data_IF_586095547862
#
_entry.id   IF_586095547862
#
_cell.length_a   1.000
_cell.length_b   1.000
_cell.length_c   1.000
_cell.angle_alpha   90.00
_cell.angle_beta   90.00
_cell.angle_gamma   90.00
#
_symmetry.space_group_name_H-M   'P 1'
#
loop_
_entity.id
_entity.type
_entity.pdbx_description
1 polymer ?
#
# COMPACT_ATOMS: atom_id res chain seq x y z
N UNK A 1 12.88 27.37 21.03
CA UNK A 1 14.10 26.85 19.82
C UNK A 1 13.25 27.86 18.84
N UNK A 2 14.74 28.18 18.10
CA UNK A 2 14.47 29.11 16.58
C UNK A 2 14.60 28.20 15.42
N UNK A 3 13.58 28.49 14.41
CA UNK A 3 13.16 27.61 13.01
C UNK A 3 14.77 26.77 12.78
N UNK A 4 15.75 27.53 12.83
CA UNK A 4 17.46 27.58 12.06
C UNK A 4 17.73 26.14 13.18
N UNK A 5 17.43 26.23 14.74
CA UNK A 5 17.92 25.05 15.29
C UNK A 5 16.92 23.96 14.88
N UNK A 6 15.70 23.67 15.06
CA UNK A 6 14.88 23.47 14.82
C UNK A 6 15.17 22.37 12.94
N UNK A 7 15.02 22.82 12.00
CA UNK A 7 15.51 22.53 10.45
C UNK A 7 16.87 21.13 11.11
N UNK A 8 18.17 21.92 11.62
CA UNK A 8 18.93 20.70 11.66
C UNK A 8 18.30 19.86 12.24
N UNK A 9 17.71 19.09 13.49
CA UNK A 9 16.94 18.30 13.69
C UNK A 9 16.20 17.24 12.57
N UNK A 10 15.66 17.96 11.79
CA UNK A 10 14.23 17.43 11.09
C UNK A 10 14.57 16.84 10.17
N UNK A 11 14.35 15.37 9.64
CA UNK A 11 14.10 15.21 8.30
C UNK A 11 13.16 14.63 8.40
N UNK A 12 12.27 14.71 6.50
CA UNK A 12 10.98 14.29 6.12
C UNK A 12 11.14 13.30 5.29
N UNK A 13 10.32 12.09 5.70
CA UNK A 13 10.31 11.63 4.72
C UNK A 13 8.84 11.45 3.71
N UNK A 14 8.54 11.72 2.37
CA UNK A 14 6.85 11.58 2.20
C UNK A 14 7.16 9.95 1.45
N UNK A 15 5.49 9.46 1.70
CA UNK A 15 5.71 8.53 0.70
C UNK A 15 4.41 8.11 -0.04
N UNK A 16 4.29 9.38 -0.48
CA UNK A 16 3.06 9.42 -1.45
C UNK A 16 3.45 10.67 -2.74
N UNK A 17 3.52 10.24 -3.91
CA UNK A 17 3.44 11.50 -4.79
C UNK A 17 2.24 12.06 -5.37
N UNK A 18 1.27 11.66 -4.71
CA UNK A 18 0.03 12.58 -5.00
C UNK A 18 -0.84 13.05 -4.39
N UNK A 19 -1.56 13.98 -4.81
CA UNK A 19 -1.93 15.01 -3.55
C UNK A 19 -3.11 14.77 -2.42
N UNK A 20 -3.64 13.29 -3.29
CA UNK A 20 -4.62 12.66 -2.35
C UNK A 20 -3.86 12.20 -0.87
N UNK A 21 -2.36 11.77 -1.13
CA UNK A 21 -1.91 11.12 -0.09
C UNK A 21 -1.41 12.25 0.68
N UNK A 22 -1.33 13.97 0.42
CA UNK A 22 -0.73 15.08 1.26
C UNK A 22 -1.66 15.92 1.67
N UNK A 23 -2.30 15.49 3.12
CA UNK A 23 -3.40 15.84 4.31
C UNK A 23 -3.26 17.80 3.94
N UNK A 24 -4.41 18.19 3.84
CA UNK A 24 -4.72 19.73 4.60
C UNK A 24 -6.21 19.91 4.99
N UNK A 25 -5.64 20.89 5.70
CA UNK A 25 -7.40 20.75 7.16
C UNK A 25 -7.27 22.06 6.99
N UNK A 26 -8.46 22.48 7.18
CA UNK A 26 -8.56 24.02 7.54
C UNK A 26 -7.69 24.56 8.84
N UNK A 27 -7.17 25.79 8.36
CA UNK A 27 -6.67 26.04 9.40
C UNK A 27 -6.84 26.90 10.85
N UNK A 28 -8.28 27.16 10.46
CA UNK A 28 -8.44 27.11 12.31
C UNK A 28 -9.25 26.48 12.75
N UNK A 29 -9.64 25.34 11.94
CA UNK A 29 -10.19 24.00 12.65
C UNK A 29 -9.01 23.94 13.35
N UNK A 30 -7.85 23.43 13.05
CA UNK A 30 -6.26 22.62 13.71
C UNK A 30 -6.24 23.98 15.15
N UNK A 31 -6.59 25.13 14.99
CA UNK A 31 -6.28 26.18 16.06
C UNK A 31 -6.92 25.91 16.86
N UNK A 32 -8.52 25.86 16.15
CA UNK A 32 -9.53 25.13 17.37
C UNK A 32 -9.09 24.41 18.29
N UNK A 33 -8.59 22.84 17.61
CA UNK A 33 -8.33 21.88 18.35
C UNK A 33 -6.90 21.68 19.03
N UNK A 34 -6.42 23.01 18.72
CA UNK A 34 -5.20 22.99 19.97
C UNK A 34 -3.75 22.48 19.46
N UNK A 35 -4.06 22.44 17.64
CA UNK A 35 -2.78 21.00 17.03
C UNK A 35 -1.95 21.81 17.32
N UNK A 36 -1.75 23.30 17.37
CA UNK A 36 -0.70 24.09 17.46
C UNK A 36 -0.06 24.35 18.68
N UNK A 37 -0.29 24.17 19.53
CA UNK A 37 0.22 24.13 21.14
C UNK A 37 -0.20 25.38 22.00
N UNK A 38 -0.97 26.03 21.32
CA UNK A 38 -1.62 27.19 21.91
C UNK A 38 -0.91 28.35 20.63
N UNK A 39 -0.13 28.20 19.96
CA UNK A 39 -0.47 29.08 18.96
C UNK A 39 -1.25 29.50 18.22
N UNK A 40 -1.47 30.99 17.90
CA UNK A 40 -2.32 31.35 17.05
C UNK A 40 -2.13 30.94 15.56
N UNK A 41 -2.68 31.88 14.99
CA UNK A 41 -2.59 31.69 13.01
C UNK A 41 -1.34 31.93 13.01
N UNK A 42 -1.71 33.71 13.35
CA UNK A 42 -0.67 34.60 12.72
C UNK A 42 1.04 33.83 13.31
N UNK A 43 1.08 33.53 14.38
CA UNK A 43 2.51 32.87 15.09
C UNK A 43 2.85 31.47 14.00
N UNK A 44 1.95 30.94 13.61
CA UNK A 44 2.19 29.62 12.97
C UNK A 44 2.69 29.62 11.48
N UNK A 45 1.77 30.71 10.78
CA UNK A 45 2.15 31.40 9.62
C UNK A 45 3.52 31.85 9.51
N UNK A 46 3.75 32.66 10.14
CA UNK A 46 5.12 33.58 10.89
C UNK A 46 6.20 31.93 10.38
N UNK A 47 6.28 31.18 11.31
CA UNK A 47 6.81 30.37 11.29
C UNK A 47 6.92 28.89 10.40
N UNK A 48 6.12 28.90 9.69
CA UNK A 48 5.64 27.69 8.57
C UNK A 48 6.04 28.29 7.28
N UNK A 49 5.61 29.56 7.19
CA UNK A 49 5.16 30.37 5.81
C UNK A 49 4.19 30.24 5.01
N UNK A 50 2.92 29.72 5.50
CA UNK A 50 2.19 29.12 5.24
C UNK A 50 0.59 30.19 5.73
N UNK A 51 0.58 30.99 4.23
CA UNK A 51 -0.61 32.16 4.52
C UNK A 51 -2.36 31.39 4.15
N UNK A 52 -1.93 30.28 3.56
CA UNK A 52 -3.61 29.78 2.73
C UNK A 52 -4.81 29.19 3.97
N UNK A 53 -5.51 29.37 3.62
CA UNK A 53 -6.47 28.68 4.59
C UNK A 53 -6.67 27.33 4.89
N UNK A 54 -6.56 26.55 4.60
CA UNK A 54 -5.97 25.38 3.80
C UNK A 54 -4.23 24.78 4.12
N UNK A 55 -4.33 24.55 5.97
CA UNK A 55 -2.71 24.27 6.19
C UNK A 55 -2.39 22.97 5.59
N UNK A 56 -0.84 22.84 4.70
CA UNK A 56 -0.30 22.10 4.44
C UNK A 56 0.24 21.06 5.06
N UNK A 57 0.76 20.11 5.73
CA UNK A 57 1.13 19.77 6.34
C UNK A 57 2.34 19.06 5.80
N UNK A 58 2.31 18.92 4.73
CA UNK A 58 3.75 18.15 3.67
C UNK A 58 4.47 19.38 3.28
N UNK A 59 3.55 20.81 3.08
CA UNK A 59 4.68 21.89 2.94
C UNK A 59 5.00 22.30 3.98
N UNK A 60 4.53 22.58 5.48
CA UNK A 60 5.36 22.76 6.59
C UNK A 60 6.38 22.13 6.84
N UNK A 61 6.15 20.80 6.37
CA UNK A 61 7.13 19.54 6.54
C UNK A 61 8.38 19.84 6.14
N UNK A 62 8.16 20.22 4.58
CA UNK A 62 9.50 20.53 3.91
C UNK A 62 10.10 21.71 3.96
N UNK A 63 9.54 22.81 4.40
CA UNK A 63 10.07 24.02 5.01
C UNK A 63 10.99 24.04 6.58
N UNK A 64 10.19 22.92 7.23
CA UNK A 64 10.83 22.81 8.43
C UNK A 64 12.05 21.85 8.89
N UNK A 65 12.18 20.80 7.98
CA UNK A 65 12.76 19.65 7.79
C UNK A 65 14.69 20.89 7.07
N UNK A 66 15.52 19.60 7.71
CA UNK A 66 16.76 20.25 6.89
C UNK A 66 17.08 19.72 5.52
N UNK A 67 16.45 18.11 5.38
CA UNK A 67 16.37 17.47 4.13
C UNK A 67 15.12 16.51 3.75
N UNK A 68 14.85 16.73 2.97
CA UNK A 68 13.78 15.19 2.67
C UNK A 68 14.21 14.47 1.82
N UNK A 69 13.65 13.49 1.37
CA UNK A 69 13.63 11.98 0.45
C UNK A 69 11.93 11.53 0.49
N UNK A 70 11.68 11.17 -1.23
CA UNK A 70 10.80 10.40 -1.65
C UNK A 70 11.71 8.93 -1.27
N UNK A 71 10.78 7.80 -1.64
CA UNK A 71 11.00 6.78 -0.76
C UNK A 71 11.58 5.29 -2.62
N UNK A 72 11.39 5.99 -3.44
CA UNK A 72 12.50 5.76 -4.60
C UNK A 72 12.92 6.94 -5.77
N UNK A 73 13.58 6.42 -6.49
CA UNK A 73 14.19 7.69 -7.49
C UNK A 73 12.98 8.28 -8.20
N UNK A 74 11.91 7.74 -8.47
CA UNK A 74 10.78 8.11 -9.24
C UNK A 74 10.22 9.04 -8.42
N UNK A 75 9.71 8.26 -7.55
CA UNK A 75 9.29 9.35 -6.25
C UNK A 75 9.86 10.77 -5.86
N UNK A 76 10.77 10.60 -5.86
CA UNK A 76 12.19 11.75 -5.13
C UNK A 76 12.09 12.75 -6.56
N UNK A 77 11.88 12.39 -7.70
CA UNK A 77 12.03 13.13 -9.56
C UNK A 77 9.88 13.38 -9.04
N UNK A 78 9.24 13.02 -8.77
CA UNK A 78 8.05 13.90 -9.00
C UNK A 78 7.89 14.64 -7.81
N UNK A 79 8.02 13.91 -6.23
CA UNK A 79 8.45 15.31 -5.35
C UNK A 79 8.47 16.33 -5.50
N UNK A 80 10.30 16.33 -6.42
CA UNK A 80 11.10 17.73 -7.18
C UNK A 80 9.68 18.46 -7.75
N UNK A 81 9.36 17.95 -8.78
CA UNK A 81 7.88 18.29 -9.40
C UNK A 81 6.97 19.39 -9.26
N UNK A 82 6.41 18.37 -8.14
CA UNK A 82 4.98 18.48 -6.81
C UNK A 82 6.09 19.52 -6.07
N UNK A 83 6.49 19.99 -5.50
CA UNK A 83 6.64 20.75 -4.38
C UNK A 83 7.81 22.19 -4.69
N UNK A 84 8.38 21.89 -5.94
CA UNK A 84 9.66 22.67 -6.28
C UNK A 84 9.19 24.06 -6.86
N UNK A 85 7.54 23.64 -7.09
CA UNK A 85 7.08 25.37 -7.61
C UNK A 85 7.23 25.88 -6.03
N UNK A 86 7.21 25.78 -4.82
CA UNK A 86 7.13 25.95 -3.45
C UNK A 86 8.44 26.65 -3.02
N UNK A 87 8.32 28.21 -2.51
CA UNK A 87 9.76 28.56 -2.36
C UNK A 87 9.98 27.91 -0.62
N UNK A 88 11.47 28.32 -0.11
CA UNK A 88 12.08 27.59 0.90
C UNK A 88 11.43 26.01 1.42
N UNK A 89 11.80 25.19 0.67
CA UNK A 89 11.34 24.32 0.82
C UNK A 89 13.06 23.66 1.03
N UNK A 90 12.99 22.51 1.69
CA UNK A 90 14.41 21.97 2.08
C UNK A 90 14.65 20.76 0.57
N UNK A 91 16.28 20.58 0.20
CA UNK A 91 16.36 19.52 -0.74
C UNK A 91 15.86 18.48 -1.10
N UNK A 92 15.19 17.95 -1.71
CA UNK A 92 14.41 16.68 -1.61
C UNK A 92 15.20 15.75 -2.73
N UNK A 93 15.50 14.66 -1.57
CA UNK A 93 16.64 13.57 -2.63
C UNK A 93 15.60 12.13 -2.69
N UNK A 94 15.99 11.04 -2.64
CA UNK A 94 15.50 9.43 -1.94
C UNK A 94 16.15 8.77 -1.85
N UNK A 95 16.05 7.79 -0.98
CA UNK A 95 16.11 6.72 -0.52
C UNK A 95 15.37 5.74 -0.64
N UNK A 96 15.71 4.43 -1.68
CA UNK A 96 15.02 3.57 -1.51
C UNK A 96 14.54 2.34 -0.79
N UNK A 97 12.91 2.26 -0.84
CA UNK A 97 12.27 1.75 0.03
C UNK A 97 12.72 0.04 0.20
N UNK A 98 12.76 -0.40 1.32
CA UNK A 98 13.40 -2.13 1.76
C UNK A 98 12.44 -2.60 2.20
N UNK A 99 12.54 -4.07 1.78
CA UNK A 99 11.67 -5.15 2.76
C UNK A 99 12.21 -5.52 3.96
N UNK A 100 12.15 -5.72 5.21
CA UNK A 100 12.58 -6.37 6.38
C UNK A 100 12.40 -7.85 5.81
N UNK A 101 13.57 -8.10 4.97
CA UNK A 101 13.79 -10.07 4.84
C UNK A 101 13.55 -10.50 6.17
N UNK A 102 13.93 -10.17 7.22
CA UNK A 102 14.13 -11.42 8.10
C UNK A 102 13.07 -11.36 8.80
N UNK A 103 11.62 -10.64 8.82
CA UNK A 103 10.47 -10.74 8.94
C UNK A 103 9.45 -11.42 7.67
N UNK A 104 9.41 -10.65 6.15
CA UNK A 104 8.76 -11.12 5.63
C UNK A 104 9.19 -12.27 5.03
N UNK A 105 10.26 -12.87 4.77
CA UNK A 105 10.61 -14.36 4.40
C UNK A 105 10.40 -15.39 5.24
N UNK A 106 10.28 -16.32 4.54
CA UNK A 106 9.91 -17.86 5.33
C UNK A 106 11.46 -18.43 5.45
N UNK A 107 12.10 -18.76 6.15
CA UNK A 107 13.54 -19.03 6.69
C UNK A 107 13.63 -20.33 6.26
N UNK A 108 12.60 -21.37 5.88
CA UNK A 108 13.02 -22.59 5.29
C UNK A 108 12.96 -22.45 4.27
N UNK A 109 12.11 -21.87 3.34
CA UNK A 109 11.74 -21.78 1.83
C UNK A 109 13.30 -20.98 1.20
N UNK A 110 13.87 -20.11 2.37
CA UNK A 110 14.77 -19.29 1.72
C UNK A 110 16.28 -20.27 1.53
N UNK A 111 16.50 -20.89 3.01
CA UNK A 111 17.46 -22.01 2.97
C UNK A 111 17.51 -22.58 2.00
N UNK A 112 16.14 -23.20 1.67
CA UNK A 112 16.26 -24.69 0.42
C UNK A 112 16.66 -23.53 -0.96
N UNK A 113 16.24 -21.99 -1.10
CA UNK A 113 16.56 -21.27 -2.21
C UNK A 113 18.36 -21.25 -2.49
N UNK A 114 19.09 -20.86 -1.43
CA UNK A 114 20.04 -21.07 -1.51
C UNK A 114 21.24 -22.19 -1.32
N UNK A 115 20.13 -23.30 -1.03
CA UNK A 115 21.35 -24.51 -1.67
C UNK A 115 20.87 -25.26 -2.82
N UNK A 116 19.68 -24.51 -3.77
CA UNK A 116 18.96 -24.75 -5.09
C UNK A 116 18.83 -26.01 -4.85
N UNK A 117 17.53 -26.57 -3.45
CA UNK A 117 16.98 -27.72 -3.04
C UNK A 117 15.63 -27.64 -4.00
N UNK A 118 15.42 -27.70 -4.91
CA UNK A 118 14.24 -27.82 -5.59
C UNK A 118 12.99 -28.78 -4.70
N UNK A 119 13.21 -29.47 -3.94
CA UNK A 119 12.42 -30.30 -3.51
C UNK A 119 11.59 -30.07 -2.14
N UNK A 120 12.80 -29.50 -1.34
CA UNK A 120 12.06 -28.58 -0.19
C UNK A 120 11.35 -27.31 -0.86
N UNK A 121 11.72 -26.66 -1.99
CA UNK A 121 11.12 -25.57 -1.96
C UNK A 121 9.72 -26.00 -2.32
N UNK A 122 9.43 -27.16 -3.19
CA UNK A 122 8.04 -27.81 -3.64
C UNK A 122 7.35 -27.63 -2.57
N UNK A 123 8.07 -28.68 -1.59
CA UNK A 123 7.33 -29.46 -0.32
C UNK A 123 6.99 -28.48 0.87
N UNK A 124 7.95 -27.20 0.60
CA UNK A 124 7.75 -25.90 1.64
C UNK A 124 6.84 -24.79 1.19
N UNK A 125 6.29 -24.57 -0.08
CA UNK A 125 5.53 -23.48 -0.83
C UNK A 125 4.36 -24.18 -0.85
N UNK A 126 4.08 -26.02 -0.86
CA UNK A 126 2.64 -26.27 -0.92
C UNK A 126 2.21 -26.36 0.45
N UNK A 127 3.02 -26.22 1.67
CA UNK A 127 2.76 -26.08 2.98
C UNK A 127 2.17 -24.78 3.11
N UNK A 128 2.96 -23.75 2.89
CA UNK A 128 2.80 -22.04 2.71
C UNK A 128 1.45 -22.03 1.83
N UNK A 129 1.08 -22.79 0.98
CA UNK A 129 -0.08 -22.38 0.07
C UNK A 129 -1.38 -22.97 1.20
N UNK A 130 -1.34 -23.78 1.70
CA UNK A 130 -2.33 -24.63 2.32
C UNK A 130 -2.39 -23.88 3.98
N UNK A 131 -1.62 -23.35 4.37
CA UNK A 131 -1.64 -22.38 5.44
C UNK A 131 -1.95 -21.08 5.12
N UNK A 132 -2.63 -20.71 3.79
CA UNK A 132 -3.21 -19.85 3.28
C UNK A 132 -4.52 -19.88 2.98
N UNK A 133 -4.47 -21.05 2.38
CA UNK A 133 -6.30 -21.56 1.60
C UNK A 133 -7.02 -22.21 3.09
N UNK A 134 -6.21 -22.41 4.66
CA UNK A 134 -7.26 -22.28 5.87
C UNK A 134 -8.05 -21.20 6.02
N UNK A 135 -7.44 -19.90 5.66
CA UNK A 135 -8.04 -18.62 6.31
C UNK A 135 -8.85 -18.71 4.86
N UNK A 136 -8.67 -18.96 3.53
CA UNK A 136 -9.34 -18.30 2.45
C UNK A 136 -10.91 -19.49 2.84
N UNK A 137 -10.97 -21.04 3.31
CA UNK A 137 -11.85 -21.75 3.91
C UNK A 137 -12.45 -21.27 5.16
N UNK A 138 -11.63 -20.59 5.69
CA UNK A 138 -12.71 -20.41 7.34
C UNK A 138 -13.38 -18.81 6.93
N UNK A 139 -12.94 -18.10 6.04
CA UNK A 139 -13.28 -16.63 5.47
C UNK A 139 -15.05 -17.16 4.22
N UNK A 140 -14.56 -18.14 3.61
CA UNK A 140 -15.37 -17.72 1.86
C UNK A 140 -15.94 -19.02 2.16
N UNK A 141 -15.78 -19.97 2.68
CA UNK A 141 -16.13 -21.86 2.41
C UNK A 141 -15.51 -22.32 1.16
N UNK A 142 -14.69 -21.33 0.26
CA UNK A 142 -13.99 -22.11 -0.79
C UNK A 142 -13.43 -22.78 -0.74
N UNK A 143 -12.45 -23.79 -0.96
CA UNK A 143 -11.82 -24.58 -1.07
C UNK A 143 -10.80 -24.47 -2.08
N UNK A 144 -9.36 -24.10 -2.31
CA UNK A 144 -8.14 -23.78 -3.31
C UNK A 144 -7.44 -25.06 -3.04
N UNK A 145 -6.71 -25.73 -4.13
CA UNK A 145 -5.84 -26.47 -4.33
C UNK A 145 -4.43 -26.36 -4.14
N UNK A 146 -3.74 -26.36 -3.53
CA UNK A 146 -2.38 -26.19 -3.29
C UNK A 146 -1.38 -26.20 -4.69
N UNK A 147 -1.68 -27.20 -5.56
CA UNK A 147 -1.21 -27.77 -7.03
C UNK A 147 -1.63 -26.62 -7.88
N UNK A 148 -2.54 -25.85 -7.75
CA UNK A 148 -2.96 -24.68 -8.68
C UNK A 148 -2.55 -23.72 -8.34
N UNK A 149 -2.02 -22.84 -9.15
CA UNK A 149 -1.19 -21.52 -9.71
C UNK A 149 -2.13 -20.84 -9.06
N UNK A 150 -1.53 -19.75 -7.89
CA UNK A 150 -2.26 -19.20 -6.96
C UNK A 150 -1.64 -17.52 -7.12
N UNK A 151 -2.51 -16.87 -7.49
CA UNK A 151 -2.23 -15.13 -8.05
C UNK A 151 -2.90 -14.05 -6.99
N UNK A 152 -2.38 -13.37 -6.32
CA UNK A 152 -2.89 -12.55 -5.08
C UNK A 152 -2.61 -10.81 -5.52
N UNK A 153 -3.53 -10.49 -5.43
CA UNK A 153 -3.54 -8.96 -5.19
C UNK A 153 -3.93 -8.78 -3.63
N UNK A 154 -3.31 -7.55 -3.04
CA UNK A 154 -2.94 -7.60 -2.02
C UNK A 154 -2.63 -6.32 -1.03
N UNK A 155 -3.22 -5.11 -1.09
CA UNK A 155 -3.30 -4.21 -1.39
C UNK A 155 -4.27 -3.20 -0.40
N UNK A 156 -4.26 -1.33 0.17
CA UNK A 156 -5.01 -1.20 0.38
C UNK A 156 -5.94 -0.73 -0.51
N UNK A 157 -7.12 -0.57 -0.97
CA UNK A 157 -7.99 -0.18 -1.65
C UNK A 157 -8.38 1.32 -2.17
N UNK A 158 -8.21 1.65 -2.76
CA UNK A 158 -8.00 2.98 -3.35
C UNK A 158 -7.81 2.78 -5.02
N UNK A 159 -8.87 3.81 -5.55
CA UNK A 159 -8.86 4.14 -6.93
C UNK A 159 -7.49 3.56 -7.74
N UNK A 160 -6.75 4.32 -7.80
CA UNK A 160 -5.21 4.47 -8.29
C UNK A 160 -4.22 3.10 -8.19
N UNK A 161 -5.37 2.39 -7.25
CA UNK A 161 -4.27 0.93 -6.77
C UNK A 161 -5.23 -0.14 -7.88
N UNK A 162 -6.47 0.17 -8.43
CA UNK A 162 -7.10 -0.55 -9.95
C UNK A 162 -7.33 -2.12 -9.78
N UNK A 163 -7.58 -2.01 -7.96
CA UNK A 163 -8.28 -3.77 -8.05
C UNK A 163 -8.52 -4.09 -8.70
N UNK A 164 -9.56 -4.11 -9.30
CA UNK A 164 -10.73 -4.66 -10.70
C UNK A 164 -10.13 -4.49 -11.71
N UNK A 165 -9.16 -4.60 -12.14
CA UNK A 165 -8.13 -3.79 -13.26
C UNK A 165 -8.78 -5.44 -14.04
N UNK A 166 -7.99 -6.38 -13.72
CA UNK A 166 -7.92 -8.06 -14.48
C UNK A 166 -9.75 -8.46 -14.33
N UNK A 167 -10.43 -8.16 -13.98
CA UNK A 167 -11.82 -8.28 -13.93
C UNK A 167 -12.63 -6.87 -15.02
N UNK A 168 -12.44 -6.37 -15.38
CA UNK A 168 -12.73 -5.42 -16.30
C UNK A 168 -13.58 -5.62 -17.22
N UNK A 169 -13.10 -6.66 -18.19
CA UNK A 169 -13.35 -7.67 -18.63
C UNK A 169 -13.98 -8.85 -18.59
N UNK A 170 -14.74 -8.70 -17.90
CA UNK A 170 -15.91 -10.20 -17.17
C UNK A 170 -15.95 -11.27 -18.12
N UNK A 171 -15.86 -11.46 -19.44
CA UNK A 171 -16.34 -11.99 -20.39
C UNK A 171 -14.55 -12.96 -20.12
N UNK A 172 -13.47 -12.19 -20.49
CA UNK A 172 -12.30 -12.58 -20.26
C UNK A 172 -11.79 -13.55 -19.16
N UNK A 173 -12.01 -12.33 -18.29
CA UNK A 173 -12.14 -13.35 -16.66
C UNK A 173 -12.74 -14.63 -16.20
N UNK A 174 -13.81 -14.46 -16.89
CA UNK A 174 -14.51 -16.01 -16.82
C UNK A 174 -13.97 -17.16 -17.16
N UNK A 175 -13.85 -16.58 -19.09
CA UNK A 175 -12.41 -17.52 -19.66
C UNK A 175 -11.77 -18.02 -18.98
N UNK A 176 -10.91 -16.78 -18.03
CA UNK A 176 -9.68 -17.09 -17.83
C UNK A 176 -9.95 -18.48 -16.33
N UNK A 177 -10.36 -18.24 -15.74
CA UNK A 177 -11.31 -18.76 -14.72
C UNK A 177 -11.73 -20.26 -14.67
N UNK A 178 -11.98 -20.63 -15.79
CA UNK A 178 -12.74 -21.40 -16.35
C UNK A 178 -11.96 -22.75 -17.33
N UNK A 179 -10.64 -22.28 -17.43
CA UNK A 179 -9.44 -23.09 -18.30
C UNK A 179 -8.88 -24.54 -17.11
N UNK A 180 -9.22 -25.10 -17.92
CA UNK A 180 -8.80 -26.25 -16.92
C UNK A 180 -7.77 -26.99 -17.35
N UNK A 181 -7.12 -26.66 -18.40
CA UNK A 181 -6.08 -27.07 -19.00
C UNK A 181 -4.48 -26.19 -17.98
N UNK A 182 -4.81 -24.80 -17.88
CA UNK A 182 -4.14 -24.51 -17.63
C UNK A 182 -5.34 -23.71 -15.78
N UNK A 183 -5.03 -24.64 -14.96
CA UNK A 183 -5.84 -23.94 -13.66
C UNK A 183 -5.13 -22.44 -13.17
N UNK A 184 -5.63 -21.86 -12.95
CA UNK A 184 -6.02 -20.48 -12.12
C UNK A 184 -6.62 -20.47 -10.23
N UNK A 185 -6.08 -19.72 -9.36
CA UNK A 185 -6.49 -19.52 -8.47
C UNK A 185 -6.13 -17.91 -8.13
N UNK A 186 -6.98 -16.98 -7.84
CA UNK A 186 -7.03 -15.52 -7.62
C UNK A 186 -7.47 -15.12 -6.25
N UNK A 187 -6.70 -14.40 -5.39
CA UNK A 187 -6.98 -13.94 -4.21
C UNK A 187 -7.03 -12.73 -3.96
N UNK A 188 -7.68 -11.63 -3.68
CA UNK A 188 -7.41 -9.99 -3.55
C UNK A 188 -7.97 -10.42 -1.69
N UNK A 189 -6.64 -9.45 -0.96
CA UNK A 189 -7.42 -8.87 -0.01
C UNK A 189 -7.02 -8.02 0.36
N UNK A 190 -7.46 -7.11 1.50
CA UNK A 190 -7.19 -5.45 1.21
C UNK A 190 -8.12 -4.63 2.52
N UNK A 191 -8.16 -3.59 2.48
CA UNK A 191 -9.28 -2.61 3.32
C UNK A 191 -9.09 -1.31 3.03
N UNK A 192 -10.32 -0.83 2.37
CA UNK A 192 -10.91 0.58 1.84
C UNK A 192 -10.69 1.14 3.20
N UNK A 193 -10.61 2.72 3.00
CA UNK A 193 -10.48 3.54 3.50
C UNK A 193 -11.95 3.97 4.52
N UNK A 194 -12.12 4.34 5.49
CA UNK A 194 -13.57 4.04 5.80
C UNK A 194 -14.23 5.15 5.02
N UNK A 195 -14.19 6.46 4.54
CA UNK A 195 -14.90 7.47 3.75
C UNK A 195 -14.37 7.68 2.09
N UNK A 196 -13.50 6.48 1.59
CA UNK A 196 -13.13 6.24 0.24
C UNK A 196 -14.37 5.34 -0.24
N UNK A 197 -15.62 5.84 -0.54
CA UNK A 197 -16.77 5.10 -1.18
C UNK A 197 -16.18 4.70 -2.39
N UNK A 198 -15.61 5.90 -3.52
CA UNK A 198 -15.54 4.53 -4.83
C UNK A 198 -15.01 3.50 -4.22
N UNK A 199 -13.75 3.29 -3.29
CA UNK A 199 -13.03 2.21 -2.80
C UNK A 199 -13.79 1.20 -2.21
N UNK A 200 -15.03 1.52 -1.25
CA UNK A 200 -15.74 0.41 -1.20
C UNK A 200 -16.37 -0.42 -2.20
N UNK A 201 -16.80 0.94 -2.72
CA UNK A 201 -17.88 0.13 -3.91
C UNK A 201 -16.89 -0.91 -4.92
N UNK A 202 -15.81 -0.70 -5.47
CA UNK A 202 -14.73 -1.19 -5.75
C UNK A 202 -14.52 -2.80 -5.19
N UNK A 203 -14.45 -2.65 -3.71
CA UNK A 203 -14.27 -4.06 -2.98
C UNK A 203 -15.47 -4.38 -2.79
N UNK A 204 -16.77 -3.53 -2.69
CA UNK A 204 -17.78 -5.08 -2.91
C UNK A 204 -18.11 -5.09 -4.59
N UNK A 205 -17.93 -4.83 -5.41
CA UNK A 205 -18.00 -4.96 -6.98
C UNK A 205 -17.23 -6.50 -7.19
N UNK A 206 -15.57 -6.20 -6.31
CA UNK A 206 -15.09 -7.36 -6.38
C UNK A 206 -15.93 -8.90 -5.88
N UNK A 207 -16.24 -9.12 -4.67
CA UNK A 207 -16.80 -9.74 -3.85
C UNK A 207 -18.20 -10.33 -4.53
N UNK A 208 -18.80 -9.40 -4.89
CA UNK A 208 -20.36 -9.89 -6.49
C UNK A 208 -19.47 -10.95 -7.05
N UNK A 209 -18.89 -10.22 -8.21
CA UNK A 209 -17.96 -10.91 -9.17
C UNK A 209 -17.45 -12.03 -8.91
N UNK A 210 -16.43 -11.92 -7.47
CA UNK A 210 -15.79 -13.39 -7.20
C UNK A 210 -16.87 -14.37 -6.83
N UNK A 211 -17.56 -13.94 -6.42
CA UNK A 211 -18.53 -15.15 -5.90
C UNK A 211 -19.14 -16.58 -6.76
N UNK A 212 -19.97 -16.51 -7.93
CA UNK A 212 -19.78 -17.54 -8.59
C UNK A 212 -18.62 -18.26 -8.98
N UNK A 213 -17.19 -18.01 -8.90
CA UNK A 213 -16.39 -19.14 -9.05
C UNK A 213 -15.75 -19.47 -7.78
N UNK A 214 -15.67 -20.76 -7.97
CA UNK A 214 -15.01 -21.58 -6.83
C UNK A 214 -13.61 -21.06 -6.15
N UNK A 215 -12.87 -20.88 -7.64
CA UNK A 215 -11.49 -20.06 -8.22
C UNK A 215 -10.63 -19.05 -7.77
N UNK A 216 -11.34 -17.99 -7.39
CA UNK A 216 -11.65 -16.83 -7.05
C UNK A 216 -12.48 -16.34 -5.81
N UNK A 217 -11.89 -15.33 -5.30
CA UNK A 217 -12.32 -14.88 -3.93
C UNK A 217 -11.51 -13.26 -3.44
N UNK A 218 -12.52 -12.90 -2.84
CA UNK A 218 -11.89 -11.43 -1.70
C UNK A 218 -11.78 -11.78 -0.29
N UNK A 219 -10.75 -11.60 0.66
CA UNK A 219 -10.15 -11.77 2.11
C UNK A 219 -10.79 -10.65 2.79
N UNK A 220 -11.14 -10.42 4.11
CA UNK A 220 -11.29 -9.41 4.54
C UNK A 220 -10.24 -9.23 5.44
N UNK A 221 -9.83 -8.33 6.68
CA UNK A 221 -9.07 -8.19 8.32
C UNK A 221 -7.26 -8.30 7.23
N UNK A 222 -7.67 -7.03 6.54
CA UNK A 222 -6.08 -7.37 6.00
C UNK A 222 -5.17 -6.57 6.72
N UNK A 223 -4.25 -7.37 7.46
CA UNK A 223 -3.46 -7.00 8.41
C UNK A 223 -1.97 -7.75 8.57
N UNK A 224 -1.16 -7.27 9.14
CA UNK A 224 0.14 -7.95 8.92
C UNK A 224 0.17 -9.49 8.85
N UNK A 225 -0.58 -10.62 9.92
CA UNK A 225 -1.09 -11.59 9.73
C UNK A 225 -1.32 -12.20 8.17
N UNK A 226 -2.49 -11.72 7.45
CA UNK A 226 -3.19 -12.03 6.62
C UNK A 226 -1.21 -11.67 5.30
N UNK A 227 -1.40 -10.33 5.44
CA UNK A 227 -0.31 -9.80 4.22
C UNK A 227 0.67 -10.58 4.36
N UNK A 228 1.48 -11.53 5.74
CA UNK A 228 2.22 -12.47 5.61
C UNK A 228 1.82 -13.81 4.84
N UNK A 229 0.73 -14.22 5.40
CA UNK A 229 0.46 -15.16 4.63
C UNK A 229 0.17 -15.56 3.09
N UNK A 230 -0.80 -14.11 2.19
CA UNK A 230 -0.41 -13.84 1.13
C UNK A 230 0.78 -13.68 0.26
N UNK A 231 2.32 -13.55 0.80
CA UNK A 231 3.23 -13.56 0.30
C UNK A 231 4.16 -14.50 0.51
N UNK A 232 3.84 -15.37 1.44
CA UNK A 232 4.62 -16.78 1.57
C UNK A 232 3.41 -17.56 0.65
N UNK A 233 1.98 -17.53 0.63
CA UNK A 233 1.35 -18.95 -0.24
C UNK A 233 0.79 -18.33 -1.48
N UNK A 234 1.18 -17.36 -1.87
CA UNK A 234 1.15 -16.77 -3.54
C UNK A 234 2.48 -17.41 -4.53
N UNK A 235 1.87 -17.79 -5.44
CA UNK A 235 2.88 -18.20 -6.44
C UNK A 235 3.23 -16.82 -7.44
N UNK A 236 2.21 -15.98 -7.60
CA UNK A 236 2.67 -14.60 -8.08
C UNK A 236 1.72 -13.65 -7.33
N UNK A 237 2.23 -12.31 -7.68
CA UNK A 237 1.87 -11.34 -6.59
C UNK A 237 0.90 -10.17 -8.33
N UNK A 238 0.12 -9.84 -8.13
CA UNK A 238 -0.55 -8.72 -9.06
C UNK A 238 -0.58 -7.58 -8.67
N UNK A 239 0.24 -6.79 -9.47
CA UNK A 239 0.78 -5.25 -8.66
C UNK A 239 0.42 -4.97 -9.97
N UNK A 240 -0.69 -3.68 -10.16
CA UNK A 240 -1.37 -2.75 -10.93
C UNK A 240 -0.26 -1.27 -10.67
N UNK A 241 0.52 -1.14 -11.06
CA UNK A 241 0.86 0.43 -11.31
C UNK A 241 0.82 1.42 -12.39
N UNK A 242 0.49 2.47 -11.92
CA UNK A 242 -0.37 3.70 -12.78
C UNK A 242 0.95 3.86 -13.50
#
# INVERSE_FOLDING_TARGET
DDKESLKKKLIFTTHTPEAAGNERHDFNELVRFGFFSGADRHQVQEFTGIHDDAFSHSLAALRLARISNGVSKLHGEVSREMWGVYPDICEITHITNSQNKKYWADRKLEAARLKSDKETIALRKKKLKADLFRTVADQTGKIFDPEVLTVVWARRFAGYKRADLIANDLERFSTLLADEQRPIQIIWAGKPYPYDYGAIETFNHLIEITKPFANATVLVGYELNLSRLMKAGSDAWLNNPV
#
